data_IF_163781785864
#
_entry.id   IF_163781785864
#
_cell.length_a   1.000
_cell.length_b   1.000
_cell.length_c   1.000
_cell.angle_alpha   90.00
_cell.angle_beta   90.00
_cell.angle_gamma   90.00
#
_symmetry.space_group_name_H-M   'P 1'
#
loop_
_entity.id
_entity.type
_entity.pdbx_description
1 polymer ?
#
# COMPACT_ATOMS: atom_id res chain seq x y z
N UNK A 1 -12.17 -49.26 -15.50
CA UNK A 1 -12.63 -47.73 -14.97
C UNK A 1 -12.12 -47.00 -16.24
N UNK A 2 -13.45 -47.27 -16.82
CA UNK A 2 -13.19 -45.78 -18.33
C UNK A 2 -13.17 -44.44 -17.50
N UNK A 3 -11.60 -43.73 -17.04
CA UNK A 3 -11.90 -42.52 -17.16
C UNK A 3 -12.09 -41.97 -18.21
N UNK A 4 -13.55 -41.06 -18.55
CA UNK A 4 -13.69 -40.22 -19.30
C UNK A 4 -12.74 -39.26 -19.88
N UNK A 5 -12.45 -39.06 -21.15
CA UNK A 5 -11.37 -38.24 -21.76
C UNK A 5 -11.52 -36.69 -21.16
N UNK A 6 -12.73 -36.62 -20.97
CA UNK A 6 -13.39 -35.20 -20.12
C UNK A 6 -12.92 -35.14 -19.23
N UNK A 7 -12.62 -36.30 -18.06
CA UNK A 7 -11.93 -35.91 -16.37
C UNK A 7 -10.65 -35.84 -16.77
N UNK A 8 -10.03 -36.43 -17.68
CA UNK A 8 -8.70 -36.44 -17.52
C UNK A 8 -7.86 -35.09 -17.89
N UNK A 9 -8.90 -34.28 -19.04
CA UNK A 9 -8.81 -32.78 -19.61
C UNK A 9 -8.96 -31.96 -18.47
N UNK A 10 -10.02 -31.93 -18.00
CA UNK A 10 -10.50 -31.15 -16.85
C UNK A 10 -9.26 -30.83 -15.05
N UNK A 11 -9.01 -32.39 -15.29
CA UNK A 11 -8.22 -32.63 -14.08
C UNK A 11 -6.70 -31.89 -14.45
N UNK A 12 -6.21 -31.42 -15.70
CA UNK A 12 -5.22 -30.94 -15.87
C UNK A 12 -5.09 -29.62 -15.39
N UNK A 13 -6.43 -28.69 -15.46
CA UNK A 13 -6.43 -27.37 -15.48
C UNK A 13 -6.12 -26.42 -14.11
N UNK A 14 -5.27 -25.76 -13.59
CA UNK A 14 -5.38 -25.15 -12.23
C UNK A 14 -6.85 -24.23 -11.70
N UNK A 15 -7.38 -24.27 -12.41
CA UNK A 15 -8.57 -23.61 -12.33
C UNK A 15 -9.97 -24.71 -11.21
N UNK A 16 -11.07 -24.64 -10.49
CA UNK A 16 -11.94 -25.21 -10.34
C UNK A 16 -13.03 -25.40 -11.30
N UNK A 17 -13.40 -26.55 -11.80
CA UNK A 17 -13.83 -26.53 -13.02
C UNK A 17 -14.74 -27.76 -12.30
N UNK A 18 -15.99 -27.38 -13.05
CA UNK A 18 -17.30 -28.62 -12.50
C UNK A 18 -18.24 -28.84 -14.27
N UNK A 19 -18.52 -30.05 -14.29
CA UNK A 19 -19.45 -30.51 -15.15
C UNK A 19 -20.36 -30.54 -14.93
N UNK A 20 -21.69 -30.00 -15.09
CA UNK A 20 -23.02 -29.69 -14.85
C UNK A 20 -23.81 -30.81 -16.01
N UNK A 21 -24.79 -31.17 -15.92
CA UNK A 21 -25.97 -31.97 -16.72
C UNK A 21 -26.52 -30.51 -16.35
N UNK A 22 -28.28 -30.98 -17.56
CA UNK A 22 -29.06 -29.51 -17.35
C UNK A 22 -30.00 -29.40 -16.47
N UNK A 23 -29.90 -29.89 -15.64
CA UNK A 23 -30.60 -29.90 -14.39
C UNK A 23 -29.84 -29.66 -13.21
N UNK A 24 -28.25 -28.99 -13.73
CA UNK A 24 -27.37 -28.24 -12.81
C UNK A 24 -26.96 -29.31 -11.38
N UNK A 25 -26.66 -30.41 -11.71
CA UNK A 25 -26.44 -31.44 -10.81
C UNK A 25 -24.58 -32.22 -11.39
N UNK A 26 -24.09 -31.77 -10.45
CA UNK A 26 -22.57 -31.77 -11.00
C UNK A 26 -22.24 -33.18 -11.34
N UNK A 27 -21.84 -33.57 -12.35
CA UNK A 27 -21.18 -35.07 -13.17
C UNK A 27 -19.93 -35.50 -12.60
N UNK A 28 -19.56 -34.40 -12.80
CA UNK A 28 -17.68 -34.34 -12.78
C UNK A 28 -17.06 -32.99 -11.94
N UNK A 29 -16.06 -33.02 -11.50
CA UNK A 29 -15.14 -31.82 -10.48
C UNK A 29 -13.69 -32.40 -10.62
N UNK A 30 -13.08 -31.59 -11.04
CA UNK A 30 -11.64 -31.69 -11.46
C UNK A 30 -11.36 -31.11 -9.93
N UNK A 31 -9.79 -31.61 -9.17
CA UNK A 31 -9.59 -31.38 -7.66
C UNK A 31 -9.44 -30.37 -7.25
N UNK A 32 -8.85 -29.08 -8.09
CA UNK A 32 -9.17 -27.69 -7.37
C UNK A 32 -10.79 -27.64 -7.24
N UNK A 33 -11.60 -27.86 -7.68
CA UNK A 33 -12.93 -27.78 -7.70
C UNK A 33 -13.52 -28.78 -6.08
N UNK A 34 -12.79 -29.68 -6.55
CA UNK A 34 -13.24 -30.65 -4.90
C UNK A 34 -12.23 -30.00 -3.54
N UNK A 35 -11.38 -29.60 -3.91
CA UNK A 35 -10.73 -29.07 -2.73
C UNK A 35 -11.36 -27.98 -2.22
N UNK A 36 -12.03 -26.99 -3.15
CA UNK A 36 -12.84 -25.52 -3.07
C UNK A 36 -14.42 -26.20 -2.01
N UNK A 37 -15.31 -26.94 -2.84
CA UNK A 37 -16.03 -27.49 -2.33
C UNK A 37 -16.69 -28.67 -1.48
N UNK A 38 -15.27 -29.51 -1.70
CA UNK A 38 -15.16 -30.84 -0.63
C UNK A 38 -15.58 -31.60 -2.47
N UNK A 39 -15.42 -32.98 -1.77
CA UNK A 39 -15.43 -34.35 -2.54
C UNK A 39 -17.12 -34.40 -2.97
N UNK A 40 -17.96 -34.32 -1.74
CA UNK A 40 -19.55 -34.20 -1.84
C UNK A 40 -20.06 -33.53 -2.78
N UNK A 41 -19.66 -32.80 -3.59
CA UNK A 41 -19.80 -31.82 -4.60
C UNK A 41 -20.04 -32.92 -5.77
N UNK A 42 -20.17 -33.73 -6.29
CA UNK A 42 -19.96 -34.76 -7.39
C UNK A 42 -21.24 -35.27 -7.15
N UNK A 43 -22.13 -35.22 -7.87
CA UNK A 43 -23.56 -35.68 -7.68
C UNK A 43 -24.75 -34.53 -6.90
N UNK A 44 -24.08 -33.53 -6.28
CA UNK A 44 -24.70 -32.53 -5.42
C UNK A 44 -25.34 -31.06 -6.66
N UNK A 45 -26.57 -30.98 -6.61
CA UNK A 45 -27.06 -29.56 -7.46
C UNK A 45 -26.54 -28.41 -6.95
N UNK A 46 -25.51 -27.79 -7.73
CA UNK A 46 -25.04 -26.52 -7.43
C UNK A 46 -25.14 -25.50 -7.37
N UNK A 47 -26.57 -25.27 -6.99
CA UNK A 47 -27.46 -24.38 -6.39
C UNK A 47 -27.25 -24.39 -4.90
N UNK A 48 -27.35 -25.53 -4.64
CA UNK A 48 -26.55 -25.40 -2.91
C UNK A 48 -25.27 -25.16 -2.55
N UNK A 49 -24.86 -25.01 -3.26
CA UNK A 49 -23.24 -24.33 -2.66
C UNK A 49 -22.81 -23.10 -3.43
N UNK A 50 -23.64 -22.39 -4.70
CA UNK A 50 -23.72 -21.85 -4.99
C UNK A 50 -24.96 -20.37 -4.62
N UNK A 51 -24.87 -20.55 -3.51
CA UNK A 51 -26.30 -19.51 -3.29
C UNK A 51 -26.71 -18.13 -3.69
N UNK A 52 -25.46 -17.61 -3.85
CA UNK A 52 -25.45 -16.03 -3.96
C UNK A 52 -26.77 -15.04 -5.32
N UNK A 53 -27.02 -14.66 -5.07
CA UNK A 53 -28.17 -13.98 -6.13
C UNK A 53 -27.62 -13.72 -7.25
N UNK A 54 -26.23 -13.07 -7.46
CA UNK A 54 -25.81 -13.13 -8.83
C UNK A 54 -25.56 -14.34 -9.83
N UNK A 55 -24.84 -15.47 -9.23
CA UNK A 55 -25.02 -16.76 -9.48
C UNK A 55 -25.67 -17.55 -9.63
N UNK A 56 -26.82 -17.46 -8.63
CA UNK A 56 -27.80 -18.23 -9.02
C UNK A 56 -28.80 -17.85 -10.01
N UNK A 57 -28.83 -16.36 -10.32
CA UNK A 57 -29.84 -15.83 -11.88
C UNK A 57 -28.65 -16.14 -13.15
N UNK A 58 -27.58 -16.01 -12.95
CA UNK A 58 -26.53 -16.61 -13.88
C UNK A 58 -27.06 -18.06 -14.28
N UNK A 59 -26.85 -18.84 -13.57
CA UNK A 59 -27.24 -20.31 -13.48
C UNK A 59 -28.65 -20.32 -14.16
N UNK A 60 -29.19 -19.86 -13.82
CA UNK A 60 -30.77 -19.41 -14.38
C UNK A 60 -30.91 -19.54 -15.70
N UNK A 61 -30.16 -18.48 -16.37
CA UNK A 61 -30.07 -17.55 -17.30
C UNK A 61 -29.73 -18.98 -18.71
N UNK A 62 -28.46 -19.45 -17.86
CA UNK A 62 -27.41 -20.33 -18.75
C UNK A 62 -28.31 -21.85 -18.92
N UNK A 63 -28.93 -22.21 -18.26
CA UNK A 63 -29.73 -23.16 -18.04
C UNK A 63 -31.04 -22.67 -19.06
N UNK A 64 -31.59 -22.15 -18.92
CA UNK A 64 -32.49 -21.52 -19.80
C UNK A 64 -32.47 -21.39 -21.31
N UNK A 65 -31.23 -21.48 -21.85
CA UNK A 65 -30.43 -21.25 -23.33
C UNK A 65 -29.46 -20.37 -23.13
N UNK A 66 -29.18 -19.21 -22.69
CA UNK A 66 -28.20 -18.39 -22.88
C UNK A 66 -26.40 -19.29 -22.96
N UNK A 67 -25.79 -18.70 -24.26
CA UNK A 67 -24.65 -19.44 -24.84
C UNK A 67 -23.71 -19.85 -23.20
N UNK A 68 -23.54 -18.41 -22.38
CA UNK A 68 -22.19 -18.21 -21.57
C UNK A 68 -22.60 -17.10 -20.73
N UNK A 69 -22.69 -17.15 -19.66
CA UNK A 69 -22.63 -15.70 -18.43
C UNK A 69 -21.67 -16.15 -17.65
N UNK A 70 -21.89 -14.83 -16.72
CA UNK A 70 -20.25 -14.50 -15.68
C UNK A 70 -21.15 -13.96 -14.24
N UNK A 71 -20.62 -14.68 -13.19
CA UNK A 71 -21.46 -13.53 -12.17
C UNK A 71 -19.85 -14.00 -11.16
N UNK A 72 -19.76 -12.86 -10.13
CA UNK A 72 -19.17 -13.00 -9.11
C UNK A 72 -20.02 -14.23 -7.80
N UNK A 73 -18.89 -14.59 -7.15
CA UNK A 73 -19.30 -15.67 -5.97
C UNK A 73 -17.92 -15.60 -5.15
N UNK A 74 -18.33 -14.67 -3.42
CA UNK A 74 -17.52 -14.44 -2.47
C UNK A 74 -17.71 -15.73 -1.54
N UNK A 75 -16.21 -16.93 -1.52
CA UNK A 75 -16.13 -18.00 -0.80
C UNK A 75 -15.48 -17.57 0.70
N UNK A 76 -16.15 -17.58 1.62
CA UNK A 76 -15.33 -17.29 3.31
C UNK A 76 -14.88 -18.81 3.40
N UNK A 77 -13.54 -18.81 3.88
CA UNK A 77 -12.97 -20.21 4.53
C UNK A 77 -12.29 -19.25 5.78
N UNK A 78 -12.75 -19.88 6.95
CA UNK A 78 -12.58 -18.55 8.32
C UNK A 78 -12.63 -17.42 8.62
N UNK A 79 -11.46 -16.73 8.75
CA UNK A 79 -11.40 -15.12 8.32
C UNK A 79 -10.82 -14.79 6.81
N UNK A 80 -10.79 -15.69 6.11
CA UNK A 80 -9.98 -15.10 4.51
C UNK A 80 -11.23 -15.31 3.93
N UNK A 81 -11.80 -14.18 3.15
CA UNK A 81 -12.83 -14.23 1.92
C UNK A 81 -11.83 -14.36 0.85
N UNK A 82 -12.66 -14.81 -0.78
CA UNK A 82 -11.71 -14.92 -1.76
C UNK A 82 -12.82 -14.77 -2.56
N UNK A 83 -12.44 -14.13 -3.78
CA UNK A 83 -13.80 -13.75 -5.13
C UNK A 83 -13.25 -14.40 -5.88
N UNK A 84 -14.26 -15.24 -6.36
CA UNK A 84 -14.17 -15.59 -7.45
C UNK A 84 -15.10 -15.91 -8.30
N UNK A 85 -14.55 -15.39 -10.12
CA UNK A 85 -15.51 -15.35 -10.91
C UNK A 85 -15.95 -16.82 -11.50
N UNK A 86 -16.82 -16.78 -11.24
CA UNK A 86 -17.94 -18.15 -12.15
C UNK A 86 -18.35 -17.81 -13.43
N UNK A 87 -17.91 -18.51 -14.40
CA UNK A 87 -18.49 -18.42 -15.91
C UNK A 87 -19.13 -19.56 -15.98
N UNK A 88 -20.38 -19.95 -16.50
CA UNK A 88 -21.45 -20.98 -16.71
C UNK A 88 -20.95 -20.89 -18.30
N UNK A 89 -21.00 -21.84 -19.38
CA UNK A 89 -20.93 -21.96 -20.56
C UNK A 89 -21.73 -23.38 -21.10
N UNK A 90 -22.14 -23.23 -22.13
CA UNK A 90 -22.67 -24.98 -23.35
C UNK A 90 -21.59 -25.59 -23.72
N UNK A 91 -20.97 -26.44 -23.13
CA UNK A 91 -19.80 -27.64 -23.75
C UNK A 91 -20.96 -28.06 -25.06
N UNK A 92 -21.67 -28.97 -24.71
CA UNK A 92 -22.63 -29.83 -25.88
C UNK A 92 -24.30 -29.84 -25.33
N UNK A 93 -24.73 -29.78 -25.91
CA UNK A 93 -26.29 -29.88 -26.00
C UNK A 93 -26.72 -31.05 -24.20
N UNK A 94 -27.09 -30.11 -23.61
CA UNK A 94 -27.21 -31.00 -22.34
C UNK A 94 -25.86 -31.09 -21.46
N UNK A 95 -24.81 -30.14 -21.46
CA UNK A 95 -23.48 -30.23 -20.57
C UNK A 95 -23.03 -29.07 -20.41
N UNK A 96 -22.93 -28.34 -19.22
CA UNK A 96 -22.64 -26.98 -18.79
C UNK A 96 -21.20 -27.47 -17.99
N UNK A 97 -20.13 -26.62 -18.58
CA UNK A 97 -18.72 -26.08 -17.79
C UNK A 97 -19.03 -25.12 -16.76
N UNK A 98 -18.81 -25.23 -15.79
CA UNK A 98 -18.76 -23.74 -14.53
C UNK A 98 -16.97 -23.99 -14.25
N UNK A 99 -16.67 -23.03 -14.43
CA UNK A 99 -15.14 -22.67 -14.20
C UNK A 99 -14.96 -21.56 -13.18
N UNK A 100 -14.21 -21.13 -12.31
CA UNK A 100 -13.71 -20.54 -10.98
C UNK A 100 -12.60 -19.56 -11.34
N UNK A 101 -12.39 -18.61 -11.68
CA UNK A 101 -11.33 -17.82 -11.46
C UNK A 101 -10.78 -17.37 -10.06
N UNK A 102 -9.73 -17.51 -9.79
CA UNK A 102 -10.16 -16.69 -8.22
C UNK A 102 -9.54 -14.88 -8.65
N UNK A 103 -10.25 -14.29 -8.55
CA UNK A 103 -9.57 -12.86 -8.83
C UNK A 103 -9.40 -12.06 -7.77
N UNK A 104 -9.59 -12.55 -6.27
CA UNK A 104 -9.56 -11.80 -5.15
C UNK A 104 -8.25 -10.45 -5.08
N UNK A 105 -7.13 -10.83 -5.92
CA UNK A 105 -6.08 -9.88 -5.82
C UNK A 105 -6.20 -8.77 -7.12
N UNK A 106 -7.30 -8.99 -7.68
CA UNK A 106 -7.63 -8.23 -9.34
C UNK A 106 -8.77 -6.94 -8.69
N UNK A 107 -9.78 -7.80 -7.48
CA UNK A 107 -10.45 -6.88 -7.05
C UNK A 107 -9.83 -6.00 -5.98
N UNK A 108 -9.05 -6.45 -4.81
CA UNK A 108 -8.44 -5.78 -4.08
C UNK A 108 -7.58 -4.60 -4.44
N UNK A 109 -6.77 -5.14 -5.78
CA UNK A 109 -6.45 -3.71 -6.63
C UNK A 109 -7.34 -2.79 -6.84
N UNK A 110 -8.57 -3.35 -7.81
CA UNK A 110 -9.46 -2.29 -8.32
C UNK A 110 -10.07 -1.35 -6.77
N UNK A 111 -10.50 -2.27 -5.93
CA UNK A 111 -11.09 -1.53 -4.86
C UNK A 111 -10.27 -0.69 -4.18
N UNK A 112 -9.00 -0.94 -3.84
CA UNK A 112 -7.67 0.31 -3.82
C UNK A 112 -7.47 1.87 -4.54
N UNK A 113 -8.05 0.99 -6.06
CA UNK A 113 -7.81 2.12 -7.25
C UNK A 113 -8.94 3.26 -6.99
N UNK A 114 -10.32 2.27 -6.56
CA UNK A 114 -11.84 3.58 -6.70
C UNK A 114 -11.17 4.15 -4.99
N UNK A 115 -10.77 3.76 -4.33
CA UNK A 115 -10.85 4.00 -2.54
C UNK A 115 -9.60 5.48 -2.93
N UNK A 116 -8.53 4.93 -4.03
CA UNK A 116 -7.26 6.18 -4.14
C UNK A 116 -8.38 7.67 -4.19
N UNK A 117 -8.81 7.08 -6.02
CA UNK A 117 -9.66 8.09 -6.50
C UNK A 117 -10.60 9.02 -5.76
N UNK A 118 -11.14 8.61 -4.82
CA UNK A 118 -12.06 9.05 -3.65
C UNK A 118 -11.12 9.87 -2.69
N UNK A 119 -10.27 9.33 -2.10
CA UNK A 119 -9.80 9.90 -0.96
C UNK A 119 -8.79 11.48 -1.99
N UNK A 120 -8.25 11.28 -2.58
CA UNK A 120 -7.65 12.04 -3.53
C UNK A 120 -8.82 13.37 -3.83
N UNK A 121 -9.86 13.40 -4.59
CA UNK A 121 -11.06 14.09 -4.45
C UNK A 121 -11.35 14.65 -3.62
N UNK A 122 -11.51 14.30 -2.06
CA UNK A 122 -11.63 14.30 -1.19
C UNK A 122 -10.70 15.50 -0.32
N UNK A 123 -9.26 15.02 -0.62
CA UNK A 123 -8.11 15.75 0.02
C UNK A 123 -8.01 17.07 -0.43
N UNK A 124 -8.65 17.00 -2.00
CA UNK A 124 -8.64 18.48 -3.09
C UNK A 124 -9.95 19.13 -2.38
N UNK A 125 -10.61 18.78 -2.52
CA UNK A 125 -12.02 19.58 -2.31
C UNK A 125 -12.11 20.52 -0.85
N UNK A 126 -11.89 19.70 0.15
CA UNK A 126 -11.91 20.29 1.84
C UNK A 126 -10.50 21.66 1.37
N UNK A 127 -9.36 21.92 1.05
CA UNK A 127 -8.62 23.33 1.29
C UNK A 127 -9.56 23.99 0.16
N UNK A 128 -10.13 23.34 -1.05
CA UNK A 128 -10.41 24.32 -2.27
C UNK A 128 -11.64 25.61 -1.72
N UNK A 129 -12.70 24.08 -0.98
CA UNK A 129 -13.52 24.99 -0.18
C UNK A 129 -13.28 25.86 1.05
N UNK A 130 -12.01 25.61 1.20
CA UNK A 130 -11.60 26.81 2.20
C UNK A 130 -10.78 28.26 1.67
N UNK A 131 -10.54 28.10 0.45
CA UNK A 131 -9.74 29.19 -0.54
C UNK A 131 -10.53 29.57 -0.81
N UNK A 132 -12.20 29.31 -1.31
CA UNK A 132 -13.36 30.06 -2.29
C UNK A 132 -13.55 30.53 -0.98
N UNK A 133 -14.23 30.13 0.32
CA UNK A 133 -14.87 30.59 1.25
C UNK A 133 -14.38 31.99 1.57
N UNK A 134 -12.93 32.12 1.77
CA UNK A 134 -12.10 32.84 2.41
C UNK A 134 -12.16 34.13 1.19
N UNK A 135 -11.96 33.51 0.08
CA UNK A 135 -11.70 34.75 -1.33
C UNK A 135 -13.23 35.67 -1.07
N UNK A 136 -14.49 34.99 -1.22
CA UNK A 136 -15.69 35.28 -0.51
C UNK A 136 -15.56 36.49 0.18
N UNK A 137 -15.14 36.17 1.61
CA UNK A 137 -15.39 36.82 2.51
C UNK A 137 -14.20 38.42 2.45
N UNK A 138 -13.21 37.98 1.83
CA UNK A 138 -11.93 39.23 1.19
C UNK A 138 -12.89 40.32 0.18
N UNK A 139 -13.61 39.58 -0.40
CA UNK A 139 -14.37 40.63 -1.58
C UNK A 139 -15.33 41.76 -0.68
N UNK A 140 -15.96 41.26 0.73
CA UNK A 140 -16.58 41.99 1.39
C UNK A 140 -16.00 42.78 2.21
N UNK A 141 -16.86 43.58 3.13
CA UNK A 141 -16.21 44.31 4.16
C UNK A 141 -15.39 43.47 4.98
N UNK A 142 -15.05 42.50 5.46
CA UNK A 142 -13.59 41.65 5.89
C UNK A 142 -12.60 42.11 5.12
N UNK A 143 -12.58 42.48 3.86
CA UNK A 143 -11.07 42.60 3.10
C UNK A 143 -10.89 44.23 3.14
N UNK A 144 -11.71 45.11 3.81
CA UNK A 144 -11.01 46.67 3.97
C UNK A 144 -10.36 46.80 6.06
N UNK A 145 -10.46 45.79 6.33
CA UNK A 145 -9.69 45.45 7.77
C UNK A 145 -8.26 44.82 7.49
N UNK A 146 -7.05 45.39 7.62
CA UNK A 146 -6.02 44.81 6.92
C UNK A 146 -5.52 43.74 7.79
N UNK A 147 -5.90 43.57 8.76
CA UNK A 147 -5.54 42.70 10.07
C UNK A 147 -5.84 41.45 9.72
N UNK A 148 -7.34 41.51 9.28
CA UNK A 148 -8.26 40.38 9.20
C UNK A 148 -8.21 40.10 7.59
N UNK A 149 -7.28 40.64 6.85
CA UNK A 149 -6.94 40.61 5.24
C UNK A 149 -5.78 39.70 5.23
N UNK A 150 -4.82 39.97 6.24
CA UNK A 150 -3.85 39.56 6.60
C UNK A 150 -3.67 38.22 6.94
N UNK A 151 -4.62 37.91 8.31
CA UNK A 151 -4.90 36.27 8.78
C UNK A 151 -5.58 35.53 7.42
N UNK A 152 -6.68 36.19 7.16
CA UNK A 152 -6.84 35.52 5.51
C UNK A 152 -6.40 35.04 4.98
N UNK A 153 -5.16 35.98 3.93
CA UNK A 153 -4.01 35.61 3.41
C UNK A 153 -2.96 34.19 3.62
N UNK A 154 -2.74 34.07 4.72
CA UNK A 154 -1.78 33.56 5.92
C UNK A 154 -2.38 32.17 5.56
N UNK A 155 -3.58 32.01 6.21
CA UNK A 155 -4.36 30.80 6.11
C UNK A 155 -4.45 30.01 4.31
N UNK A 156 -5.23 31.17 3.82
CA UNK A 156 -5.13 30.52 1.92
C UNK A 156 -3.57 29.85 1.33
N UNK A 157 -2.68 30.70 2.22
CA UNK A 157 -0.98 30.16 1.51
C UNK A 157 -0.64 28.84 1.95
N UNK A 158 -1.09 28.49 3.44
CA UNK A 158 -0.67 27.43 3.76
C UNK A 158 -1.82 26.23 3.16
N UNK A 159 -3.19 26.80 2.93
CA UNK A 159 -3.60 25.59 2.11
C UNK A 159 -3.37 25.50 0.60
N UNK A 160 -3.18 26.87 -0.22
CA UNK A 160 -2.54 26.40 -1.44
C UNK A 160 -0.75 25.33 -1.46
N UNK A 161 -0.48 25.71 -0.49
CA UNK A 161 1.33 25.16 0.27
C UNK A 161 0.34 23.29 0.07
N UNK A 162 -0.30 23.42 0.86
CA UNK A 162 -0.64 21.96 1.20
C UNK A 162 -1.28 20.94 0.42
N UNK A 163 -2.03 22.06 -0.77
CA UNK A 163 -2.43 21.64 -1.91
C UNK A 163 -1.00 20.97 -3.06
N UNK A 164 -0.20 22.03 -2.87
CA UNK A 164 0.99 21.92 -3.98
C UNK A 164 1.63 20.48 -3.45
N UNK A 165 1.87 20.51 -1.98
CA UNK A 165 2.45 19.42 -1.64
C UNK A 165 1.35 17.95 -1.75
N UNK A 166 0.25 17.93 -1.46
CA UNK A 166 -0.22 16.67 -2.13
C UNK A 166 -0.42 16.46 -3.46
N UNK A 167 -0.19 17.25 -4.33
CA UNK A 167 0.11 16.98 -5.76
C UNK A 167 1.21 16.33 -6.33
N UNK A 168 2.57 16.84 -5.23
CA UNK A 168 3.83 16.55 -5.21
C UNK A 168 4.15 15.19 -5.21
N UNK A 169 3.35 14.72 -3.77
CA UNK A 169 3.32 13.44 -3.24
C UNK A 169 2.70 12.40 -4.27
N UNK A 170 1.40 12.84 -5.16
CA UNK A 170 0.34 11.99 -5.54
C UNK A 170 1.58 11.58 -7.21
N UNK A 171 1.93 12.37 -7.56
CA UNK A 171 3.14 12.47 -8.84
C UNK A 171 4.06 11.98 -8.43
N UNK A 172 5.04 11.81 -7.16
CA UNK A 172 5.31 10.72 -7.03
C UNK A 172 5.19 9.48 -6.49
N UNK A 173 3.93 9.13 -5.99
CA UNK A 173 3.98 7.45 -5.55
C UNK A 173 3.32 7.41 -6.87
N UNK A 174 2.28 7.93 -7.96
CA UNK A 174 2.65 7.74 -9.71
C UNK A 174 4.07 6.77 -10.12
N UNK A 175 4.94 7.91 -10.05
CA UNK A 175 6.22 7.59 -10.47
C UNK A 175 6.89 6.17 -10.46
N UNK A 176 6.93 6.29 -8.66
CA UNK A 176 7.58 5.12 -8.19
C UNK A 176 6.61 3.63 -8.38
N UNK A 177 5.27 3.22 -8.33
CA UNK A 177 4.54 2.52 -8.74
C UNK A 177 4.80 1.98 -10.17
N UNK A 178 5.23 2.97 -10.88
CA UNK A 178 5.14 2.83 -12.53
C UNK A 178 6.44 1.77 -12.91
N UNK A 179 7.96 2.37 -12.18
CA UNK A 179 9.49 1.84 -12.10
C UNK A 179 9.31 0.80 -11.16
N UNK A 180 8.42 0.26 -9.91
CA UNK A 180 8.17 -0.39 -8.87
C UNK A 180 9.24 -1.93 -9.50
N UNK A 181 9.30 -2.67 -10.38
CA UNK A 181 9.77 -3.74 -11.05
C UNK A 181 11.14 -3.05 -11.16
N UNK A 182 11.69 -2.37 -11.53
CA UNK A 182 13.46 -1.92 -12.33
C UNK A 182 13.76 -1.24 -11.02
N UNK A 183 14.91 -2.36 -10.03
CA UNK A 183 15.55 -2.07 -9.40
C UNK A 183 16.58 -1.20 -9.92
N UNK A 184 16.93 -0.36 -9.15
CA UNK A 184 18.37 0.65 -9.43
C UNK A 184 19.48 -0.05 -8.52
N UNK A 185 20.73 0.68 -9.13
CA UNK A 185 21.75 -0.46 -9.18
C UNK A 185 23.00 0.33 -8.89
N UNK A 186 23.13 1.76 -9.24
CA UNK A 186 23.79 2.71 -8.84
C UNK A 186 24.58 2.41 -7.72
N UNK A 187 25.68 2.58 -6.92
CA UNK A 187 26.27 2.28 -5.79
C UNK A 187 25.96 4.20 -5.08
N UNK A 188 25.27 3.88 -3.82
CA UNK A 188 25.12 6.07 -2.98
C UNK A 188 25.16 5.34 -1.30
N UNK A 189 25.61 6.52 -1.37
CA UNK A 189 26.34 6.60 0.07
C UNK A 189 24.74 6.93 1.06
N UNK A 190 24.34 6.37 2.26
CA UNK A 190 23.82 6.26 2.88
C UNK A 190 24.10 7.47 3.65
N UNK A 191 25.22 7.93 3.95
CA UNK A 191 25.64 9.45 5.14
C UNK A 191 25.37 10.22 3.93
N UNK A 192 26.19 10.46 2.69
CA UNK A 192 25.44 11.82 2.12
C UNK A 192 23.82 11.95 1.99
N UNK A 193 23.29 10.51 1.79
CA UNK A 193 21.49 11.37 1.44
C UNK A 193 21.23 11.84 2.69
N UNK A 194 21.81 10.71 3.81
CA UNK A 194 21.00 11.77 5.53
C UNK A 194 21.49 13.56 5.43
N UNK A 195 22.98 13.67 4.83
CA UNK A 195 23.01 14.76 5.40
C UNK A 195 22.35 15.63 4.47
N UNK A 196 22.12 15.32 2.94
CA UNK A 196 21.51 16.08 2.47
C UNK A 196 20.21 16.32 2.53
N UNK A 197 19.60 15.18 3.12
CA UNK A 197 17.91 15.54 3.56
C UNK A 197 17.97 16.47 4.90
N UNK A 198 19.05 16.20 5.74
CA UNK A 198 19.18 16.97 6.93
C UNK A 198 19.66 18.52 6.73
N UNK A 199 20.12 18.88 6.00
CA UNK A 199 20.29 20.61 5.66
C UNK A 199 18.96 21.04 4.87
N UNK A 200 18.15 19.73 3.79
CA UNK A 200 17.07 20.37 3.66
C UNK A 200 15.89 21.03 4.38
N UNK A 201 15.83 19.78 5.86
CA UNK A 201 15.06 20.00 6.48
C UNK A 201 15.72 20.90 8.01
N UNK A 202 16.55 21.78 8.10
CA UNK A 202 17.39 22.43 8.57
C UNK A 202 16.61 23.54 9.48
N UNK A 203 15.79 24.11 8.36
CA UNK A 203 15.21 25.17 8.82
C UNK A 203 13.75 24.78 10.12
N UNK A 204 13.42 23.64 9.70
CA UNK A 204 12.07 22.86 10.27
C UNK A 204 12.62 22.20 11.27
N UNK A 205 13.96 21.81 11.43
CA UNK A 205 14.58 20.96 12.93
C UNK A 205 14.64 22.20 13.59
N UNK A 206 14.92 23.43 13.33
CA UNK A 206 15.59 24.59 14.10
C UNK A 206 13.98 25.03 14.71
N UNK A 207 13.13 25.47 13.95
CA UNK A 207 12.00 25.80 14.14
C UNK A 207 11.14 24.99 15.27
N UNK A 208 11.29 23.65 14.99
CA UNK A 208 10.86 22.93 16.24
C UNK A 208 11.34 22.72 17.34
N UNK A 209 12.91 23.31 17.63
CA UNK A 209 13.66 23.11 18.58
C UNK A 209 13.68 21.70 18.78
N UNK A 210 14.19 20.85 18.16
CA UNK A 210 14.21 19.75 18.37
C UNK A 210 15.57 19.54 18.58
N UNK A 211 16.19 18.26 19.84
CA UNK A 211 17.57 18.15 19.90
C UNK A 211 17.39 16.89 18.99
N UNK A 212 18.45 17.08 17.77
CA UNK A 212 18.66 15.82 16.93
C UNK A 212 20.38 15.27 17.63
N UNK A 213 19.86 13.89 17.65
CA UNK A 213 20.61 12.89 17.62
C UNK A 213 21.35 12.60 16.88
N UNK A 214 22.72 12.71 15.86
CA UNK A 214 23.00 11.58 14.81
C UNK A 214 24.17 11.07 14.54
N UNK A 215 24.34 9.69 14.89
CA UNK A 215 24.85 8.71 15.26
C UNK A 215 25.19 7.91 14.16
N UNK A 216 26.02 8.28 12.75
CA UNK A 216 26.28 6.84 11.95
C UNK A 216 27.38 7.53 11.83
N UNK A 217 28.33 5.97 11.25
CA UNK A 217 29.38 5.42 10.96
C UNK A 217 30.00 5.95 9.96
N UNK A 218 31.52 6.80 10.07
CA UNK A 218 31.79 7.28 8.66
C UNK A 218 32.22 6.47 7.44
N UNK A 219 32.14 5.31 7.86
CA UNK A 219 32.55 4.16 7.05
C UNK A 219 31.62 2.91 6.56
N UNK A 220 30.55 3.47 6.27
CA UNK A 220 29.30 2.43 5.65
C UNK A 220 29.47 1.85 4.45
N UNK A 221 29.06 0.48 3.76
CA UNK A 221 28.88 0.32 2.54
C UNK A 221 27.98 1.26 1.66
N UNK A 222 28.09 1.20 0.45
CA UNK A 222 27.26 2.18 0.15
C UNK A 222 25.85 0.48 -0.60
N UNK A 223 24.74 1.10 -0.52
CA UNK A 223 23.97 0.79 -1.02
C UNK A 223 23.25 0.78 -2.56
N UNK A 224 22.78 -0.16 -3.25
CA UNK A 224 22.19 -0.36 -5.00
C UNK A 224 21.15 0.54 -4.76
N UNK A 225 20.94 1.90 -5.11
CA UNK A 225 20.03 2.97 -4.88
C UNK A 225 19.46 3.86 -6.06
N UNK A 226 18.92 4.58 -5.97
CA UNK A 226 18.33 5.66 -6.87
C UNK A 226 18.09 7.30 -5.16
N UNK A 227 19.59 8.01 -5.59
CA UNK A 227 19.56 8.94 -5.04
C UNK A 227 18.23 9.68 -4.51
N UNK A 228 17.60 10.15 -5.06
CA UNK A 228 16.63 10.86 -5.04
C UNK A 228 15.46 10.62 -4.43
N UNK A 229 15.33 9.30 -4.76
CA UNK A 229 13.94 8.50 -4.02
C UNK A 229 14.90 8.43 -2.60
N UNK A 230 16.14 7.48 -2.34
CA UNK A 230 16.25 7.54 -0.71
C UNK A 230 16.16 9.04 -0.11
N UNK A 231 16.43 10.07 -0.63
CA UNK A 231 16.64 11.37 0.16
C UNK A 231 15.10 11.46 0.10
N UNK A 232 13.84 11.13 -0.62
CA UNK A 232 12.21 10.95 -0.69
C UNK A 232 12.33 10.34 0.67
N UNK A 233 12.42 9.47 0.66
CA UNK A 233 12.70 8.41 2.07
C UNK A 233 12.60 9.03 3.45
N UNK A 234 14.07 8.82 3.58
CA UNK A 234 14.07 9.59 4.75
C UNK A 234 13.84 11.39 5.31
N UNK A 235 13.55 11.81 4.05
CA UNK A 235 12.83 13.29 4.07
C UNK A 235 11.31 12.80 4.94
N UNK A 236 10.78 12.43 4.39
CA UNK A 236 9.22 12.05 4.70
C UNK A 236 9.55 11.56 6.16
N UNK A 237 11.05 10.25 6.67
CA UNK A 237 10.66 9.94 7.79
C UNK A 237 10.86 10.28 9.02
N UNK A 238 11.89 11.45 8.55
CA UNK A 238 12.27 12.21 9.17
C UNK A 238 11.35 13.18 9.51
N UNK A 239 10.55 13.75 8.53
CA UNK A 239 9.36 15.05 8.76
C UNK A 239 8.01 14.42 9.44
N UNK A 240 7.75 13.34 9.28
CA UNK A 240 7.19 12.45 10.60
C UNK A 240 7.53 12.52 11.93
N UNK A 241 8.71 12.32 12.09
CA UNK A 241 9.68 12.44 13.52
C UNK A 241 9.48 13.77 14.37
N UNK A 242 9.66 14.83 13.40
CA UNK A 242 9.43 16.43 13.23
C UNK A 242 7.98 16.37 13.99
N UNK A 243 6.65 16.09 12.68
CA UNK A 243 5.11 16.30 13.54
C UNK A 243 4.65 15.66 14.22
N UNK A 244 5.56 14.61 14.28
CA UNK A 244 4.67 13.88 15.39
C UNK A 244 5.50 13.57 17.26
N UNK A 245 6.85 13.64 16.92
CA UNK A 245 7.80 13.34 18.14
C UNK A 245 8.04 14.73 18.79
N UNK A 246 7.32 15.68 18.18
CA UNK A 246 7.65 17.19 18.80
C UNK A 246 7.61 17.28 20.68
N UNK A 247 6.32 16.97 20.84
CA UNK A 247 6.39 16.23 22.21
C UNK A 247 7.51 15.79 23.23
N UNK A 248 8.52 14.95 21.76
CA UNK A 248 9.73 14.64 23.11
C UNK A 248 10.36 15.45 22.63
N UNK A 249 10.62 16.32 22.08
CA UNK A 249 12.07 17.54 22.39
C UNK A 249 13.32 16.67 21.77
N UNK A 250 13.26 16.00 21.04
CA UNK A 250 14.52 15.02 20.39
C UNK A 250 13.92 13.58 19.47
N UNK A 251 14.71 14.03 18.42
CA UNK A 251 15.11 13.19 17.38
C UNK A 251 16.46 12.16 16.89
N UNK A 252 16.15 10.75 16.61
CA UNK A 252 17.03 10.14 17.17
C UNK A 252 17.54 9.43 15.36
N UNK A 253 18.87 9.55 15.20
CA UNK A 253 18.82 8.95 13.97
C UNK A 253 20.28 8.18 13.33
N UNK A 254 19.75 6.62 13.47
CA UNK A 254 20.88 6.03 13.58
C UNK A 254 21.38 5.19 12.68
N UNK A 255 22.33 4.91 11.79
CA UNK A 255 22.52 4.03 10.68
C UNK A 255 23.54 2.96 10.91
N UNK A 256 23.38 1.34 10.36
CA UNK A 256 24.35 0.60 11.27
C UNK A 256 24.38 -0.57 10.08
N UNK A 257 25.25 -1.34 9.43
CA UNK A 257 25.35 -2.05 8.53
C UNK A 257 25.76 -3.67 9.34
N UNK A 258 24.91 -4.22 8.95
CA UNK A 258 24.50 -5.76 9.45
C UNK A 258 24.47 -6.63 8.61
N UNK A 259 26.03 -8.25 8.50
CA UNK A 259 26.24 -8.64 7.87
C UNK A 259 25.29 -9.88 7.24
N UNK A 260 24.25 -10.01 8.13
CA UNK A 260 23.36 -10.99 7.96
C UNK A 260 22.23 -11.04 8.39
N UNK A 261 21.12 -10.76 7.84
CA UNK A 261 19.57 -10.57 7.77
C UNK A 261 18.94 -11.56 7.39
N UNK A 262 17.83 -12.59 8.33
CA UNK A 262 16.84 -13.54 7.77
C UNK A 262 15.97 -12.60 6.51
N UNK A 263 15.83 -13.20 5.42
CA UNK A 263 15.20 -12.58 4.13
C UNK A 263 15.92 -11.80 3.46
N UNK A 264 17.27 -11.98 3.21
CA UNK A 264 18.17 -10.72 2.58
C UNK A 264 19.68 -11.96 2.31
N UNK A 265 20.19 -11.96 0.74
CA UNK A 265 20.94 -12.49 0.40
C UNK A 265 22.12 -12.00 0.79
N UNK A 266 22.16 -10.56 1.04
CA UNK A 266 23.52 -9.93 1.37
C UNK A 266 23.28 -8.75 2.23
N UNK A 267 24.48 -8.60 2.80
CA UNK A 267 24.16 -7.51 4.26
C UNK A 267 23.66 -6.54 3.83
N UNK A 268 22.97 -5.58 5.22
CA UNK A 268 22.08 -5.18 4.86
C UNK A 268 22.63 -3.75 5.94
N UNK A 269 22.07 -2.23 5.13
CA UNK A 269 22.05 -1.22 5.72
C UNK A 269 20.81 -0.91 6.25
N UNK A 270 21.12 -0.77 7.96
CA UNK A 270 19.67 -0.30 8.93
C UNK A 270 20.16 1.36 8.99
N UNK A 271 18.76 1.91 8.75
CA UNK A 271 18.62 2.97 9.08
C UNK A 271 17.42 3.44 9.59
N UNK A 272 17.81 3.58 11.20
CA UNK A 272 16.41 3.93 11.88
C UNK A 272 16.09 5.19 11.96
N UNK A 273 15.10 6.18 12.28
CA UNK A 273 14.69 7.28 12.71
C UNK A 273 13.60 6.85 13.79
N UNK A 274 14.03 8.00 14.86
CA UNK A 274 13.48 7.33 16.25
C UNK A 274 12.94 8.79 16.87
N UNK A 275 11.72 9.08 17.01
CA UNK A 275 11.04 10.39 18.16
C UNK A 275 10.71 9.73 19.19
N UNK A 276 10.51 10.58 20.24
CA UNK A 276 9.68 10.07 21.40
C UNK A 276 8.97 10.98 22.16
N UNK A 277 8.02 11.28 20.92
CA UNK A 277 6.40 11.56 20.92
C UNK A 277 5.48 10.47 21.75
N UNK A 278 4.25 10.74 21.54
CA UNK A 278 3.60 9.91 22.43
C UNK A 278 2.98 8.45 22.22
N UNK A 279 3.91 8.24 20.87
CA UNK A 279 3.67 6.90 20.53
C UNK A 279 2.61 6.65 19.58
N UNK A 280 2.44 5.32 19.30
CA UNK A 280 1.46 4.65 18.11
C UNK A 280 1.02 3.47 19.01
N UNK A 281 -0.14 3.37 19.20
CA UNK A 281 -1.12 2.11 19.80
C UNK A 281 -0.51 1.30 18.23
N UNK A 282 -0.16 -0.30 18.77
CA UNK A 282 0.47 -1.46 17.83
C UNK A 282 -0.99 -1.86 16.90
N UNK A 283 -2.21 -1.56 16.95
CA UNK A 283 -3.13 -2.09 16.21
C UNK A 283 -3.11 -0.92 14.90
N UNK A 284 -2.60 0.13 15.04
CA UNK A 284 -2.63 0.85 14.14
C UNK A 284 -1.52 0.34 12.89
N UNK A 285 -0.42 0.50 13.49
CA UNK A 285 0.93 -0.14 12.80
C UNK A 285 1.07 -0.64 11.31
N UNK A 286 -0.10 -1.63 11.51
CA UNK A 286 -0.20 -2.21 9.99
C UNK A 286 -0.90 -1.53 8.97
N UNK A 287 -1.42 -0.45 9.19
CA UNK A 287 -1.65 0.17 8.50
C UNK A 287 -1.68 1.28 8.14
N UNK A 288 -0.39 1.64 8.86
CA UNK A 288 0.37 3.68 8.87
C UNK A 288 0.93 3.61 7.04
N UNK A 289 0.74 2.25 6.61
CA UNK A 289 1.77 2.42 5.44
C UNK A 289 0.58 2.09 3.86
N UNK A 290 -0.87 2.54 4.33
CA UNK A 290 -1.99 2.38 3.20
C UNK A 290 -1.99 3.83 3.15
N UNK A 291 -2.31 3.91 1.84
CA UNK A 291 -2.62 5.09 0.94
C UNK A 291 -3.63 6.29 1.96
N UNK A 292 -3.25 7.33 2.39
CA UNK A 292 -4.41 8.59 3.20
C UNK A 292 -5.16 7.89 4.61
N UNK A 293 -3.86 6.77 4.94
CA UNK A 293 -4.44 6.29 6.29
C UNK A 293 -3.81 7.36 7.11
N UNK A 294 -4.62 7.55 8.52
CA UNK A 294 -4.21 8.21 9.43
C UNK A 294 -5.22 7.87 10.73
N UNK A 295 -3.84 8.02 11.52
CA UNK A 295 -4.73 7.65 12.86
C UNK A 295 -5.57 8.05 13.98
N UNK A 296 -5.58 9.26 13.53
CA UNK A 296 -6.33 10.87 14.05
C UNK A 296 -6.60 11.66 13.63
N UNK A 297 -7.33 12.02 12.26
CA UNK A 297 -7.79 12.50 11.32
C UNK A 297 -8.31 14.09 11.69
N UNK A 298 -8.60 14.31 12.97
CA UNK A 298 -8.45 15.56 13.89
C UNK A 298 -7.17 16.20 13.93
N UNK A 299 -7.11 15.52 14.41
CA UNK A 299 -5.72 16.53 15.13
C UNK A 299 -4.28 16.28 14.00
N UNK A 300 -4.76 15.18 12.93
CA UNK A 300 -3.61 15.51 12.08
C UNK A 300 -4.22 16.48 10.56
N UNK A 301 -4.78 16.92 10.43
CA UNK A 301 -5.42 17.98 10.02
C UNK A 301 -4.53 19.59 10.49
N UNK A 302 -4.24 20.09 11.84
CA UNK A 302 -3.84 21.06 12.34
C UNK A 302 -1.87 20.51 11.96
N UNK A 303 -1.69 19.33 11.60
CA UNK A 303 -0.33 19.14 11.57
C UNK A 303 0.24 18.78 9.42
N UNK A 304 -0.83 19.23 8.55
CA UNK A 304 -0.71 19.31 7.22
C UNK A 304 -0.61 17.62 6.52
N UNK A 305 -0.51 16.69 7.41
CA UNK A 305 -0.02 15.88 6.38
C UNK A 305 -0.87 15.10 5.80
N UNK A 306 -0.66 14.58 4.48
CA UNK A 306 -1.30 14.15 3.21
C UNK A 306 -1.89 12.80 3.65
N UNK A 307 -1.02 11.42 4.39
CA UNK A 307 -1.24 10.49 4.21
C UNK A 307 -0.50 9.35 3.46
N UNK A 308 0.38 10.41 2.74
CA UNK A 308 1.02 9.36 1.95
C UNK A 308 2.51 9.21 2.04
N UNK A 309 3.25 9.96 2.51
CA UNK A 309 4.53 10.16 3.08
C UNK A 309 5.00 8.24 3.03
N UNK A 310 4.62 8.09 3.95
CA UNK A 310 4.58 6.34 4.76
C UNK A 310 4.51 5.33 3.28
N UNK A 311 3.13 5.38 2.88
CA UNK A 311 2.94 4.57 1.20
C UNK A 311 4.21 4.80 0.25
N UNK A 312 4.56 6.15 0.08
CA UNK A 312 5.98 6.41 -0.92
C UNK A 312 6.94 5.54 0.04
N UNK A 313 7.26 5.87 1.14
CA UNK A 313 8.63 5.06 1.89
C UNK A 313 8.70 3.84 1.61
N UNK A 314 7.60 3.25 1.61
CA UNK A 314 7.38 1.81 1.09
C UNK A 314 7.34 1.14 0.10
N UNK A 315 6.59 1.87 -1.33
CA UNK A 315 7.10 1.73 -2.30
C UNK A 315 8.66 1.86 -2.96
N UNK A 316 9.30 2.85 -2.61
CA UNK A 316 10.73 3.14 -2.62
C UNK A 316 11.26 1.94 -1.87
N UNK A 317 11.29 1.98 -0.61
CA UNK A 317 11.51 0.82 -0.05
C UNK A 317 11.78 -0.68 -1.28
N UNK A 318 10.68 -0.98 -1.01
CA UNK A 318 9.90 -2.19 -2.01
C UNK A 318 11.10 -2.03 -3.19
N UNK A 319 11.15 -1.25 -4.68
CA UNK A 319 11.55 -1.32 -5.54
C UNK A 319 12.98 -1.15 -5.04
N UNK A 320 14.11 -0.69 -3.85
CA UNK A 320 15.24 -1.45 -3.57
C UNK A 320 15.46 -2.53 -2.99
N UNK A 321 14.40 -3.47 -2.90
CA UNK A 321 14.19 -4.92 -2.55
C UNK A 321 14.56 -4.76 -0.93
N UNK A 322 14.20 -3.49 -0.38
CA UNK A 322 14.51 -3.07 1.10
C UNK A 322 13.06 -3.53 1.96
N UNK A 323 12.73 -3.14 3.22
CA UNK A 323 11.71 -3.15 3.62
C UNK A 323 11.48 -2.20 4.88
N UNK A 324 10.50 -1.22 5.32
CA UNK A 324 10.02 -0.10 6.29
C UNK A 324 9.48 -1.46 7.64
N UNK A 325 10.60 -1.12 9.11
CA UNK A 325 10.17 -1.82 10.13
C UNK A 325 10.01 -0.68 10.56
N UNK A 326 7.95 -0.50 11.66
CA UNK A 326 7.67 -0.18 12.69
C UNK A 326 8.00 -0.46 13.96
N UNK A 327 8.22 0.26 15.09
CA UNK A 327 8.21 0.14 16.44
C UNK A 327 7.67 0.96 16.92
N UNK A 328 6.16 0.83 17.76
CA UNK A 328 6.15 1.56 19.12
C UNK A 328 5.03 1.40 19.57
N UNK A 329 4.89 2.00 20.86
CA UNK A 329 4.01 1.75 21.68
C UNK A 329 3.50 3.71 22.42
N UNK A 330 2.46 3.61 23.52
CA UNK A 330 1.78 4.56 23.72
C UNK A 330 2.89 5.01 24.42
N UNK A 331 3.40 6.05 24.53
CA UNK A 331 4.23 7.10 25.68
C UNK A 331 5.60 6.48 25.34
N UNK A 332 6.23 5.44 24.32
CA UNK A 332 7.50 5.51 24.01
C UNK A 332 8.13 6.10 22.72
N UNK A 333 7.50 6.75 22.16
CA UNK A 333 7.90 7.77 20.98
C UNK A 333 7.62 6.20 19.83
N UNK A 334 7.83 6.58 18.46
CA UNK A 334 8.08 5.90 17.36
C UNK A 334 9.64 5.06 16.97
N UNK A 335 9.46 4.44 16.33
CA UNK A 335 10.85 4.36 15.49
C UNK A 335 10.78 3.74 14.33
N UNK A 336 10.88 4.33 13.08
CA UNK A 336 10.74 3.96 11.76
C UNK A 336 12.18 3.53 10.85
N UNK A 337 12.43 1.99 11.00
CA UNK A 337 13.96 1.68 10.69
C UNK A 337 13.45 1.02 9.05
N UNK A 338 14.27 1.85 8.23
CA UNK A 338 14.26 1.45 6.39
C UNK A 338 15.48 0.24 6.56
N UNK A 339 14.86 -0.66 6.17
CA UNK A 339 16.53 -2.01 5.36
C UNK A 339 16.65 -2.24 4.59
N UNK A 340 18.06 -1.88 4.22
CA UNK A 340 17.83 -1.61 2.84
C UNK A 340 19.48 -2.77 1.97
N UNK A 341 19.22 -3.67 0.91
CA UNK A 341 20.13 -4.11 0.62
C UNK A 341 21.75 -3.67 0.74
N UNK A 342 23.00 -4.11 1.34
CA UNK A 342 24.15 -3.28 1.11
C UNK A 342 25.10 -3.72 -0.29
N UNK A 343 25.85 -2.89 -0.81
CA UNK A 343 26.64 -3.44 -1.59
C UNK A 343 27.35 -4.16 -1.37
N UNK A 344 28.21 -5.57 -1.30
CA UNK A 344 29.61 -6.19 -0.67
C UNK A 344 30.53 -5.45 -0.68
N UNK A 345 31.08 -5.80 0.40
CA UNK A 345 32.12 -4.15 1.01
C UNK A 345 33.19 -4.92 0.10
N UNK A 346 34.08 -3.96 -0.98
CA UNK A 346 35.09 -4.28 -1.56
C UNK A 346 36.22 -4.76 -0.55
N UNK A 347 36.36 -5.34 -0.36
CA UNK A 347 37.79 -5.48 0.23
C UNK A 347 38.71 -5.42 -0.53
N UNK A 348 39.03 -4.23 -0.43
CA UNK A 348 40.17 -3.29 -0.53
C UNK A 348 41.13 -3.49 0.50
N UNK A 349 42.78 -4.11 0.34
CA UNK A 349 43.50 -4.12 1.14
C UNK A 349 43.61 -5.37 1.91
N UNK A 350 43.78 -6.46 1.74
CA UNK A 350 44.77 -7.41 2.29
C UNK A 350 46.32 -7.62 1.51
N UNK A 351 47.03 -6.91 1.89
CA UNK A 351 48.61 -7.32 1.16
C UNK A 351 48.37 -8.86 1.42
N UNK A 352 48.94 -9.47 0.28
CA UNK A 352 49.47 -10.72 0.06
C UNK A 352 50.39 -11.54 1.18
#
# INVERSE_FOLDING_TARGET
MHTTAHAMLIAALPNPVLLLDKTGHVKEANPAATDLFGTKIIGAQIRAHLRQPGVAAMLERVLDGTREDTATFIATSGSRETVWRVTARHAKPHMLVLSLSDISDIEAAEAQRRDFVANVSHELRSPLTVLAGFIETLRGPAGEDAATRSEFLAIMTEQAERMTGLVADLLSLSRVEAVEKIRPRTPVSIDMVLKATLAALRPQIEAAEIELSYSVPETLPDIPGDYDQLVQVFHNLIENGLKYGGAGGKLEITARYVVALPGFESGVMRVSIRDFGEGIDPIYIPRLTERFYRVDKARSRDSGGTGLGLAIVKHILSRHRGRLIIRSAPGEGASFEAVLPACTPSVKGLPE
#
